data_IF_388047531948
#
_entry.id   IF_388047531948
#
_cell.length_a   1.000
_cell.length_b   1.000
_cell.length_c   1.000
_cell.angle_alpha   90.00
_cell.angle_beta   90.00
_cell.angle_gamma   90.00
#
_symmetry.space_group_name_H-M   'P 1'
#
loop_
_entity.id
_entity.type
_entity.pdbx_description
1 polymer ?
#
# COMPACT_ATOMS: atom_id res chain seq x y z
N UNK A 1 -98.34 -8.09 -61.02
CA UNK A 1 -99.20 -7.07 -61.78
C UNK A 1 -97.98 -5.23 -61.77
N UNK A 2 -97.90 -4.84 -62.73
CA UNK A 2 -96.77 -4.53 -63.59
C UNK A 2 -96.47 -2.83 -63.34
N UNK A 3 -95.21 -3.02 -63.41
CA UNK A 3 -95.01 -1.38 -63.82
C UNK A 3 -93.48 -1.18 -64.90
N UNK A 4 -93.27 -0.31 -65.63
CA UNK A 4 -92.19 -0.75 -66.54
C UNK A 4 -90.76 0.41 -66.52
N UNK A 5 -90.10 0.01 -67.48
CA UNK A 5 -88.56 0.62 -67.46
C UNK A 5 -88.61 1.99 -68.57
N UNK A 6 -87.72 3.25 -68.36
CA UNK A 6 -86.88 2.58 -69.65
C UNK A 6 -85.24 3.47 -68.65
N UNK A 7 -84.23 3.83 -69.67
CA UNK A 7 -83.79 3.08 -71.13
C UNK A 7 -82.23 2.96 -71.50
N UNK A 8 -81.80 2.04 -72.00
CA UNK A 8 -80.33 2.75 -72.19
C UNK A 8 -79.32 3.55 -73.14
N UNK A 9 -78.14 4.00 -73.61
CA UNK A 9 -77.32 2.90 -74.34
C UNK A 9 -75.66 3.98 -73.76
N UNK A 10 -74.69 3.95 -74.38
CA UNK A 10 -74.24 2.63 -75.04
C UNK A 10 -72.61 2.59 -74.84
N UNK A 11 -72.15 1.41 -74.55
CA UNK A 11 -70.99 0.34 -75.43
C UNK A 11 -69.60 0.62 -75.79
N UNK A 12 -68.70 0.53 -75.41
CA UNK A 12 -68.04 -0.53 -76.17
C UNK A 12 -66.88 -1.23 -75.59
N UNK A 13 -66.45 -2.24 -76.37
CA UNK A 13 -65.93 -3.75 -75.65
C UNK A 13 -64.60 -4.55 -75.91
N UNK A 14 -64.00 -5.60 -74.55
CA UNK A 14 -63.78 -6.68 -74.57
C UNK A 14 -62.46 -7.16 -74.85
N UNK A 15 -61.54 -7.38 -74.19
CA UNK A 15 -60.46 -8.71 -73.68
C UNK A 15 -59.37 -8.92 -74.11
N UNK A 16 -58.23 -9.40 -73.96
CA UNK A 16 -58.27 -10.39 -72.57
C UNK A 16 -57.08 -10.58 -71.87
N UNK A 17 -56.79 -11.07 -71.13
CA UNK A 17 -55.54 -11.77 -70.04
C UNK A 17 -54.45 -11.95 -70.42
N UNK A 18 -53.51 -10.79 -69.31
CA UNK A 18 -52.31 -11.02 -69.27
C UNK A 18 -51.26 -11.92 -68.52
N UNK A 19 -50.50 -12.76 -68.47
CA UNK A 19 -49.43 -13.42 -68.30
C UNK A 19 -48.95 -13.01 -66.97
N UNK A 20 -49.06 -14.74 -66.20
CA UNK A 20 -47.84 -14.97 -65.38
C UNK A 20 -46.32 -14.26 -65.36
N UNK A 21 -46.70 -13.43 -64.74
CA UNK A 21 -44.93 -12.42 -64.68
C UNK A 21 -44.23 -13.38 -63.67
N UNK A 22 -43.24 -14.37 -64.66
CA UNK A 22 -41.76 -15.02 -64.07
C UNK A 22 -41.02 -14.18 -63.06
N UNK A 23 -40.62 -14.76 -62.06
CA UNK A 23 -39.51 -13.95 -60.93
C UNK A 23 -38.38 -13.46 -61.63
N UNK A 24 -38.01 -12.27 -61.58
CA UNK A 24 -36.63 -11.57 -61.98
C UNK A 24 -35.57 -12.43 -61.05
N UNK A 25 -34.76 -12.40 -62.32
CA UNK A 25 -33.09 -13.11 -61.43
C UNK A 25 -33.01 -11.81 -61.03
N UNK A 26 -32.35 -12.76 -59.71
CA UNK A 26 -31.36 -12.24 -58.25
C UNK A 26 -29.92 -11.34 -59.69
N UNK A 27 -29.88 -9.93 -59.69
CA UNK A 27 -28.72 -9.93 -59.79
C UNK A 27 -27.58 -10.20 -58.83
N UNK A 28 -26.79 -11.13 -59.67
CA UNK A 28 -25.16 -11.37 -59.05
C UNK A 28 -24.56 -9.87 -58.61
N UNK A 29 -24.15 -10.09 -57.63
CA UNK A 29 -23.50 -8.35 -57.56
C UNK A 29 -22.17 -8.86 -58.24
N UNK A 30 -22.05 -7.73 -58.71
CA UNK A 30 -20.53 -7.49 -59.78
C UNK A 30 -19.57 -7.54 -59.43
N UNK A 31 -19.24 -7.28 -58.09
CA UNK A 31 -18.39 -6.83 -57.11
C UNK A 31 -18.40 -8.43 -56.07
N UNK A 32 -17.29 -9.26 -56.31
CA UNK A 32 -16.91 -10.36 -54.97
C UNK A 32 -16.86 -10.20 -53.95
N UNK A 33 -16.49 -8.56 -53.45
CA UNK A 33 -16.80 -8.13 -51.95
C UNK A 33 -18.11 -8.32 -51.20
N UNK A 34 -18.87 -7.66 -52.11
CA UNK A 34 -20.82 -7.65 -51.77
C UNK A 34 -20.58 -9.23 -51.54
N UNK A 35 -20.58 -9.65 -52.59
CA UNK A 35 -21.03 -11.36 -52.77
C UNK A 35 -20.38 -12.64 -51.33
N UNK A 36 -19.38 -12.08 -51.65
CA UNK A 36 -18.62 -12.71 -49.83
C UNK A 36 -19.60 -12.12 -48.96
N UNK A 37 -19.83 -10.68 -48.98
CA UNK A 37 -20.41 -10.68 -47.36
C UNK A 37 -21.64 -11.12 -47.01
N UNK A 38 -22.66 -10.91 -48.30
CA UNK A 38 -23.90 -11.84 -48.18
C UNK A 38 -24.15 -13.20 -47.92
N UNK A 39 -22.92 -14.02 -48.55
CA UNK A 39 -22.64 -15.52 -48.06
C UNK A 39 -21.93 -16.04 -46.82
N UNK A 40 -21.70 -14.47 -46.17
CA UNK A 40 -21.32 -14.69 -44.31
C UNK A 40 -22.44 -14.33 -43.67
N UNK A 41 -23.25 -13.31 -44.09
CA UNK A 41 -24.54 -13.28 -43.45
C UNK A 41 -25.08 -14.26 -43.27
N UNK A 42 -25.50 -15.33 -43.95
CA UNK A 42 -26.54 -16.73 -44.67
C UNK A 42 -25.47 -17.79 -43.60
N UNK A 43 -24.49 -17.42 -43.16
CA UNK A 43 -22.80 -18.34 -42.05
C UNK A 43 -22.80 -19.16 -43.23
N UNK A 44 -22.85 -19.42 -44.68
CA UNK A 44 -22.23 -20.59 -46.07
C UNK A 44 -20.76 -19.71 -46.09
N UNK A 45 -19.97 -19.81 -45.34
CA UNK A 45 -18.56 -19.66 -45.00
C UNK A 45 -17.45 -20.47 -46.03
N UNK A 46 -17.68 -22.05 -46.24
CA UNK A 46 -16.87 -22.45 -47.39
C UNK A 46 -17.11 -21.71 -48.56
N UNK A 47 -18.11 -21.34 -49.31
CA UNK A 47 -18.63 -20.82 -50.33
C UNK A 47 -17.89 -19.19 -50.44
N UNK A 48 -18.07 -18.16 -49.19
CA UNK A 48 -17.47 -17.06 -48.98
C UNK A 48 -15.57 -17.26 -49.27
N UNK A 49 -15.32 -18.05 -48.77
CA UNK A 49 -13.86 -18.70 -48.70
C UNK A 49 -13.40 -18.88 -50.03
N UNK A 50 -14.02 -19.37 -51.04
CA UNK A 50 -13.87 -19.50 -52.60
C UNK A 50 -14.39 -18.28 -53.40
N UNK A 51 -15.39 -17.73 -52.91
CA UNK A 51 -15.70 -16.03 -53.92
C UNK A 51 -14.30 -15.48 -53.31
N UNK A 52 -13.78 -15.16 -51.88
CA UNK A 52 -12.59 -14.35 -51.80
C UNK A 52 -11.38 -14.88 -52.00
N UNK A 53 -10.98 -16.36 -52.40
CA UNK A 53 -9.95 -16.07 -52.90
C UNK A 53 -9.72 -16.22 -54.34
N UNK A 54 -10.94 -15.87 -55.01
CA UNK A 54 -10.57 -15.41 -56.40
C UNK A 54 -10.75 -14.13 -56.84
N UNK A 55 -10.80 -13.15 -56.03
CA UNK A 55 -11.35 -11.97 -55.34
C UNK A 55 -9.75 -10.98 -55.51
N UNK A 56 -9.93 -9.77 -56.06
CA UNK A 56 -8.63 -8.82 -56.20
C UNK A 56 -7.98 -8.75 -54.68
N UNK A 57 -6.90 -8.73 -54.17
CA UNK A 57 -6.49 -8.62 -53.07
C UNK A 57 -6.47 -7.09 -52.44
N UNK A 58 -7.87 -6.74 -51.74
CA UNK A 58 -8.48 -5.16 -51.24
C UNK A 58 -7.91 -5.59 -49.54
N UNK A 59 -7.89 -4.67 -48.87
CA UNK A 59 -7.72 -4.18 -47.26
C UNK A 59 -8.65 -5.22 -47.29
N UNK A 60 -10.02 -5.17 -47.18
CA UNK A 60 -11.26 -5.40 -46.78
C UNK A 60 -11.39 -6.70 -47.06
N UNK A 61 -11.71 -7.41 -48.33
CA UNK A 61 -11.39 -8.55 -48.92
C UNK A 61 -10.22 -9.33 -47.85
N UNK A 62 -8.99 -9.01 -47.74
CA UNK A 62 -8.50 -9.91 -47.21
C UNK A 62 -8.79 -9.78 -45.51
N UNK A 63 -9.46 -9.06 -44.98
CA UNK A 63 -9.87 -9.03 -43.50
C UNK A 63 -11.38 -9.98 -43.13
N UNK A 64 -12.30 -9.45 -44.59
CA UNK A 64 -13.22 -10.47 -44.14
C UNK A 64 -12.78 -11.94 -44.47
N UNK A 65 -11.81 -12.54 -45.39
CA UNK A 65 -11.09 -13.65 -45.14
C UNK A 65 -11.05 -14.41 -44.00
N UNK A 66 -9.93 -13.62 -43.27
CA UNK A 66 -9.66 -13.58 -42.22
C UNK A 66 -10.90 -13.90 -41.14
N UNK A 67 -12.25 -12.96 -41.07
CA UNK A 67 -12.96 -13.60 -40.35
C UNK A 67 -13.78 -15.02 -41.00
N UNK A 68 -13.83 -15.34 -42.11
CA UNK A 68 -14.56 -16.08 -42.36
C UNK A 68 -13.65 -17.51 -41.92
N UNK A 69 -12.23 -17.41 -42.29
CA UNK A 69 -11.13 -18.47 -41.80
C UNK A 69 -10.97 -18.82 -40.25
N UNK A 70 -11.47 -17.97 -39.40
CA UNK A 70 -12.02 -17.79 -38.37
C UNK A 70 -13.26 -18.57 -38.02
N UNK A 71 -14.12 -18.65 -38.39
CA UNK A 71 -15.56 -19.46 -38.66
C UNK A 71 -15.30 -20.50 -38.68
N UNK A 72 -14.77 -20.64 -39.86
CA UNK A 72 -14.28 -22.26 -40.37
C UNK A 72 -13.10 -22.66 -39.00
N UNK A 73 -12.68 -22.66 -38.35
CA UNK A 73 -11.60 -22.86 -37.43
C UNK A 73 -10.08 -23.25 -38.22
N UNK A 74 -9.68 -22.17 -39.38
CA UNK A 74 -8.65 -22.28 -39.98
C UNK A 74 -7.46 -21.38 -39.44
N UNK A 75 -7.31 -21.11 -37.97
CA UNK A 75 -6.80 -20.20 -37.67
C UNK A 75 -5.49 -19.86 -37.73
N UNK A 76 -4.80 -20.66 -38.44
CA UNK A 76 -2.99 -20.09 -39.28
C UNK A 76 -3.46 -19.62 -40.30
N UNK A 77 -4.51 -20.08 -40.86
CA UNK A 77 -4.48 -18.90 -42.34
C UNK A 77 -5.36 -17.62 -41.64
N UNK A 78 -6.21 -17.76 -41.02
CA UNK A 78 -6.98 -16.07 -40.91
C UNK A 78 -5.96 -15.05 -40.26
N UNK A 79 -5.08 -15.95 -39.18
CA UNK A 79 -3.63 -14.72 -39.13
C UNK A 79 -2.81 -13.95 -40.40
N UNK A 80 -2.61 -15.05 -41.00
CA UNK A 80 -1.93 -14.59 -42.40
C UNK A 80 -2.99 -13.73 -43.51
N UNK A 81 -4.07 -14.31 -43.55
CA UNK A 81 -5.51 -13.87 -44.30
C UNK A 81 -5.76 -11.80 -43.63
N UNK A 82 -4.97 -11.80 -41.88
CA UNK A 82 -5.00 -10.47 -41.63
C UNK A 82 -4.17 -9.94 -41.63
N UNK A 83 -2.81 -10.42 -41.62
CA UNK A 83 -1.32 -9.83 -42.07
C UNK A 83 -1.54 -9.39 -43.03
N UNK A 84 -2.07 -9.98 -44.26
CA UNK A 84 -2.19 -9.08 -45.49
C UNK A 84 -3.09 -7.94 -45.65
N UNK A 85 -3.91 -7.95 -44.80
CA UNK A 85 -4.60 -6.69 -44.40
C UNK A 85 -3.86 -5.46 -43.82
N UNK A 86 -2.94 -5.77 -43.19
CA UNK A 86 -2.04 -4.86 -42.08
C UNK A 86 -1.72 -3.55 -42.85
N UNK A 87 -2.31 -2.50 -43.26
CA UNK A 87 -1.90 -0.76 -43.96
C UNK A 87 -0.20 -0.78 -43.27
N UNK A 88 0.87 -0.55 -44.43
CA UNK A 88 1.53 0.54 -44.05
C UNK A 88 1.69 1.92 -43.89
N UNK A 89 0.51 2.96 -44.27
CA UNK A 89 0.45 4.00 -44.35
C UNK A 89 -0.56 4.65 -43.20
N UNK A 90 -0.96 3.65 -42.39
CA UNK A 90 -2.05 4.15 -41.30
C UNK A 90 -2.10 3.04 -39.98
N UNK A 91 -1.18 3.49 -39.17
CA UNK A 91 -0.94 3.00 -37.60
C UNK A 91 -2.43 2.41 -36.99
N UNK A 92 -3.28 3.52 -37.05
CA UNK A 92 -4.68 3.17 -36.30
C UNK A 92 -5.12 2.17 -36.95
N UNK A 93 -5.46 1.85 -38.22
CA UNK A 93 -6.09 0.34 -38.44
C UNK A 93 -4.77 -0.24 -38.67
N UNK A 94 -4.03 -0.79 -39.01
CA UNK A 94 -2.67 -1.35 -38.84
C UNK A 94 -3.11 -2.14 -37.26
N UNK A 95 -3.40 -0.96 -36.19
CA UNK A 95 -2.95 -1.52 -34.67
C UNK A 95 -4.50 -2.26 -34.58
N UNK A 96 -5.50 -1.73 -35.10
CA UNK A 96 -6.47 -2.54 -34.72
C UNK A 96 -6.72 -3.66 -35.42
N UNK A 97 -5.97 -4.26 -37.01
CA UNK A 97 -6.31 -5.65 -37.27
C UNK A 97 -4.50 -6.24 -36.20
N UNK A 98 -4.06 -5.46 -35.56
CA UNK A 98 -2.76 -6.59 -35.23
C UNK A 98 -3.65 -6.65 -33.16
N UNK A 99 -4.21 -6.48 -33.03
CA UNK A 99 -5.41 -6.28 -32.10
C UNK A 99 -6.60 -7.73 -32.58
N UNK A 100 -6.72 -7.77 -33.70
CA UNK A 100 -7.38 -8.53 -34.06
C UNK A 100 -6.85 -9.73 -34.00
N UNK A 101 -5.63 -9.92 -34.53
CA UNK A 101 -4.86 -11.30 -34.44
C UNK A 101 -4.17 -11.49 -33.46
N UNK A 102 -4.42 -10.90 -32.50
CA UNK A 102 -3.94 -11.32 -31.27
C UNK A 102 -4.93 -11.96 -30.49
N UNK A 103 -5.97 -11.24 -30.92
CA UNK A 103 -7.78 -12.58 -30.13
C UNK A 103 -7.67 -13.28 -30.82
N UNK A 104 -7.30 -13.25 -31.40
CA UNK A 104 -7.09 -14.75 -32.61
C UNK A 104 -6.27 -16.15 -32.11
N UNK A 105 -4.50 -15.31 -31.93
CA UNK A 105 -4.12 -16.27 -31.24
C UNK A 105 -4.04 -16.58 -29.62
N UNK A 106 -4.53 -15.87 -29.07
CA UNK A 106 -5.03 -16.19 -27.81
C UNK A 106 -5.86 -17.32 -27.26
N UNK A 107 -6.80 -17.36 -28.15
CA UNK A 107 -7.54 -18.79 -28.63
C UNK A 107 -7.19 -19.55 -29.14
N UNK A 108 -5.74 -20.01 -29.57
CA UNK A 108 -5.09 -21.09 -30.24
C UNK A 108 -4.36 -22.10 -29.59
N UNK A 109 -4.52 -23.61 -29.90
CA UNK A 109 -3.79 -24.57 -28.89
C UNK A 109 -2.43 -24.64 -29.33
N UNK A 110 -1.41 -25.24 -29.03
CA UNK A 110 -0.03 -25.39 -28.89
C UNK A 110 0.48 -25.56 -30.31
N UNK A 111 -0.03 -26.35 -31.47
CA UNK A 111 -0.16 -26.64 -32.62
C UNK A 111 -0.20 -25.86 -33.85
N UNK A 112 -1.00 -25.18 -33.61
CA UNK A 112 -1.56 -24.32 -34.64
C UNK A 112 -0.85 -22.39 -34.14
N UNK A 113 -0.58 -22.27 -33.07
CA UNK A 113 0.75 -21.46 -32.36
C UNK A 113 1.70 -21.75 -32.79
N UNK A 114 2.34 -23.11 -33.29
CA UNK A 114 3.55 -23.70 -34.01
C UNK A 114 3.83 -23.18 -35.48
N UNK A 115 2.18 -23.38 -35.85
CA UNK A 115 2.24 -22.99 -37.65
C UNK A 115 2.33 -21.83 -37.57
N UNK A 116 2.06 -21.39 -36.94
CA UNK A 116 1.71 -19.28 -36.78
C UNK A 116 3.21 -18.51 -36.52
N UNK A 117 3.69 -19.70 -36.04
CA UNK A 117 5.16 -19.11 -35.39
C UNK A 117 6.57 -19.49 -36.48
N UNK A 118 6.52 -20.51 -37.02
CA UNK A 118 7.00 -21.13 -38.35
C UNK A 118 6.70 -20.41 -39.41
N UNK A 119 5.78 -20.20 -39.85
CA UNK A 119 5.08 -19.36 -41.29
C UNK A 119 6.17 -18.00 -41.42
N UNK A 120 5.61 -17.37 -40.09
CA UNK A 120 6.49 -15.62 -40.02
C UNK A 120 7.33 -15.45 -38.71
N UNK A 121 8.88 -16.25 -38.56
CA UNK A 121 9.55 -16.42 -37.31
C UNK A 121 9.88 -14.70 -37.03
N UNK A 122 9.99 -13.92 -37.72
CA UNK A 122 10.66 -12.46 -37.13
C UNK A 122 9.44 -11.44 -37.54
N UNK A 123 8.34 -11.53 -37.32
CA UNK A 123 7.48 -10.85 -37.80
C UNK A 123 6.74 -10.57 -36.08
N UNK A 124 5.85 -10.19 -36.03
CA UNK A 124 5.04 -9.44 -34.46
C UNK A 124 4.29 -10.40 -34.61
N UNK A 125 3.71 -11.19 -35.52
CA UNK A 125 2.71 -12.42 -35.09
C UNK A 125 3.32 -13.59 -34.78
N UNK A 126 3.98 -13.77 -35.13
CA UNK A 126 4.85 -15.03 -35.27
C UNK A 126 5.24 -15.20 -33.89
N UNK A 127 6.14 -13.73 -33.56
CA UNK A 127 7.04 -13.37 -32.36
C UNK A 127 5.76 -13.79 -31.14
N UNK A 128 4.44 -13.39 -31.22
CA UNK A 128 3.44 -12.86 -30.28
C UNK A 128 2.81 -14.58 -30.26
N UNK A 129 3.03 -15.39 -31.18
CA UNK A 129 2.79 -17.02 -31.16
C UNK A 129 3.65 -17.78 -30.29
N UNK A 130 4.74 -17.20 -30.23
CA UNK A 130 6.27 -17.95 -29.13
C UNK A 130 5.80 -17.88 -28.42
N UNK A 131 5.32 -15.99 -27.66
CA UNK A 131 5.44 -16.18 -26.84
C UNK A 131 4.17 -16.30 -25.76
N UNK A 132 2.98 -16.84 -26.49
CA UNK A 132 1.83 -17.67 -26.16
C UNK A 132 2.38 -18.96 -25.56
N UNK A 133 2.95 -19.49 -26.61
CA UNK A 133 3.95 -20.77 -26.15
C UNK A 133 4.75 -21.16 -24.66
N UNK A 134 5.44 -20.17 -24.78
CA UNK A 134 6.26 -19.74 -23.73
C UNK A 134 5.03 -19.51 -21.97
N UNK A 135 3.80 -19.13 -22.47
CA UNK A 135 2.82 -18.99 -21.69
C UNK A 135 2.62 -19.94 -21.42
N UNK A 136 2.01 -21.21 -22.80
CA UNK A 136 1.01 -22.25 -22.27
C UNK A 136 2.14 -23.12 -21.13
N UNK A 137 3.50 -22.92 -21.29
CA UNK A 137 4.42 -24.24 -20.91
C UNK A 137 4.40 -23.40 -19.68
N UNK A 138 4.08 -22.50 -18.89
CA UNK A 138 3.83 -21.78 -17.60
C UNK A 138 3.01 -22.20 -17.20
N UNK A 139 1.79 -22.02 -17.79
CA UNK A 139 -0.14 -22.72 -17.59
C UNK A 139 0.53 -24.32 -17.39
N UNK A 140 1.17 -25.02 -17.78
CA UNK A 140 1.73 -26.26 -17.63
C UNK A 140 2.50 -26.88 -16.37
N UNK A 141 3.39 -25.93 -15.71
CA UNK A 141 3.98 -25.83 -14.86
C UNK A 141 5.44 -26.45 -15.18
N UNK A 142 5.88 -26.07 -16.82
CA UNK A 142 6.81 -26.26 -17.12
C UNK A 142 7.90 -25.07 -17.52
N UNK A 143 8.61 -24.73 -16.65
CA UNK A 143 9.35 -23.67 -16.53
C UNK A 143 10.47 -23.62 -17.29
N UNK A 144 11.36 -24.72 -17.76
CA UNK A 144 12.26 -25.05 -18.51
C UNK A 144 11.88 -24.53 -19.88
N UNK A 145 10.69 -25.21 -20.39
CA UNK A 145 10.05 -24.98 -21.98
C UNK A 145 9.93 -23.32 -21.59
N UNK A 146 9.43 -22.85 -21.49
CA UNK A 146 8.89 -21.45 -20.79
C UNK A 146 10.58 -20.33 -21.08
N UNK A 147 11.25 -21.15 -20.21
CA UNK A 147 12.53 -20.19 -20.35
C UNK A 147 13.48 -20.34 -21.72
N UNK A 148 13.13 -21.44 -22.46
CA UNK A 148 13.59 -21.75 -23.26
C UNK A 148 13.39 -20.66 -24.81
N UNK A 149 12.19 -21.04 -24.61
CA UNK A 149 11.33 -19.87 -25.62
C UNK A 149 11.76 -18.61 -25.11
N UNK A 150 11.54 -17.75 -24.25
CA UNK A 150 11.37 -16.51 -23.73
C UNK A 150 12.90 -15.96 -24.14
N UNK A 151 13.94 -16.83 -23.85
CA UNK A 151 15.68 -16.49 -24.30
C UNK A 151 15.73 -16.49 -26.01
N UNK A 152 14.96 -17.56 -26.82
CA UNK A 152 14.98 -17.22 -28.08
C UNK A 152 14.02 -15.98 -29.08
N UNK A 153 12.90 -15.68 -27.77
CA UNK A 153 12.21 -14.40 -28.30
C UNK A 153 13.32 -12.69 -28.06
N UNK A 154 14.20 -13.19 -26.78
CA UNK A 154 14.83 -11.90 -26.72
C UNK A 154 16.13 -12.19 -27.56
N UNK A 155 16.33 -13.08 -28.14
CA UNK A 155 17.63 -13.47 -28.92
C UNK A 155 17.08 -12.29 -30.00
N UNK A 156 15.72 -13.40 -31.18
CA UNK A 156 15.32 -12.60 -32.48
C UNK A 156 14.92 -11.51 -32.68
N UNK A 157 14.75 -10.73 -31.74
CA UNK A 157 13.73 -10.02 -31.07
C UNK A 157 14.11 -8.90 -30.91
N UNK A 158 15.70 -8.47 -30.38
CA UNK A 158 16.03 -7.94 -29.79
C UNK A 158 15.89 -6.40 -30.35
N UNK A 159 15.97 -5.57 -29.42
CA UNK A 159 15.69 -3.76 -29.39
C UNK A 159 14.54 -3.97 -29.40
N UNK A 160 13.52 -4.76 -29.93
CA UNK A 160 11.98 -4.20 -29.69
C UNK A 160 11.43 -4.47 -28.12
N UNK A 161 9.94 -3.80 -28.35
CA UNK A 161 9.03 -4.66 -27.76
C UNK A 161 8.67 -5.59 -26.67
N UNK A 162 8.71 -6.62 -27.55
CA UNK A 162 8.51 -7.78 -27.73
C UNK A 162 9.73 -8.87 -26.65
N UNK A 163 11.18 -8.87 -27.43
CA UNK A 163 11.93 -9.02 -27.12
C UNK A 163 12.11 -8.47 -25.59
N UNK A 164 12.13 -6.87 -25.41
CA UNK A 164 11.80 -6.41 -24.19
C UNK A 164 11.06 -7.66 -22.98
N UNK A 165 9.55 -7.96 -23.31
CA UNK A 165 8.79 -8.25 -22.70
C UNK A 165 9.03 -9.61 -22.30
N UNK A 166 10.02 -10.27 -23.13
CA UNK A 166 10.31 -11.55 -23.10
C UNK A 166 11.17 -11.66 -21.93
N UNK A 167 12.75 -11.19 -22.46
CA UNK A 167 13.61 -10.85 -21.31
C UNK A 167 13.16 -10.48 -19.86
N UNK A 168 12.38 -9.40 -19.71
CA UNK A 168 11.50 -9.42 -18.76
C UNK A 168 11.15 -10.77 -17.68
N UNK A 169 9.79 -11.04 -18.17
CA UNK A 169 9.56 -12.47 -18.28
C UNK A 169 10.37 -13.82 -18.05
N UNK A 170 11.83 -13.65 -18.28
CA UNK A 170 12.53 -14.16 -18.16
C UNK A 170 13.43 -14.55 -16.93
N UNK A 171 14.13 -13.03 -16.71
CA UNK A 171 14.49 -12.97 -15.27
C UNK A 171 13.47 -12.95 -14.17
N UNK A 172 12.23 -12.98 -14.31
CA UNK A 172 11.20 -13.29 -13.12
C UNK A 172 11.32 -14.33 -13.02
N UNK A 173 11.42 -15.20 -14.25
CA UNK A 173 11.18 -16.87 -14.07
C UNK A 173 12.17 -17.14 -13.17
N UNK A 174 13.72 -16.85 -13.98
CA UNK A 174 15.08 -17.09 -13.51
C UNK A 174 15.25 -16.68 -11.77
N UNK A 175 14.58 -15.78 -11.43
CA UNK A 175 14.85 -15.32 -9.88
C UNK A 175 13.71 -15.99 -9.42
N UNK A 176 12.65 -16.34 -9.93
CA UNK A 176 12.13 -17.70 -9.35
C UNK A 176 12.47 -18.46 -9.17
N UNK A 177 12.99 -19.49 -9.80
CA UNK A 177 13.84 -20.51 -9.84
C UNK A 177 15.45 -20.16 -8.32
N UNK A 178 15.80 -19.69 -8.45
CA UNK A 178 16.97 -19.16 -7.70
C UNK A 178 16.48 -18.82 -6.22
N UNK A 179 15.67 -19.04 -5.87
CA UNK A 179 15.07 -19.16 -4.56
C UNK A 179 13.92 -19.95 -4.19
N UNK A 180 14.38 -20.36 -3.02
CA UNK A 180 13.48 -21.57 -2.64
C UNK A 180 12.50 -21.29 -1.67
N UNK A 181 11.13 -21.61 -2.08
CA UNK A 181 9.95 -20.92 -1.45
C UNK A 181 9.88 -21.27 -0.18
N UNK A 182 9.10 -19.85 0.72
CA UNK A 182 9.09 -19.88 2.22
C UNK A 182 10.63 -19.80 2.54
N UNK A 183 11.83 -19.74 2.20
CA UNK A 183 12.93 -19.06 3.00
C UNK A 183 13.28 -18.08 3.28
N UNK A 184 13.52 -17.76 4.40
CA UNK A 184 13.66 -16.53 4.99
C UNK A 184 14.81 -16.46 6.12
N UNK A 185 15.80 -15.68 5.65
CA UNK A 185 17.20 -15.00 6.43
C UNK A 185 16.92 -14.25 7.36
N UNK A 186 17.61 -14.52 8.58
CA UNK A 186 17.38 -13.54 10.03
C UNK A 186 18.77 -13.55 9.72
N UNK A 187 18.87 -12.08 10.07
CA UNK A 187 20.69 -11.58 10.03
C UNK A 187 20.92 -11.05 11.20
N UNK A 188 21.24 -11.66 12.60
CA UNK A 188 20.99 -10.83 13.36
C UNK A 188 22.69 -11.10 14.38
N UNK A 189 22.95 -10.26 15.49
CA UNK A 189 24.30 -10.72 15.83
C UNK A 189 23.40 -11.93 17.27
N UNK A 190 23.77 -12.70 16.88
CA UNK A 190 24.25 -14.02 17.80
C UNK A 190 25.05 -14.16 18.88
N UNK A 191 25.92 -13.63 18.43
CA UNK A 191 27.20 -13.46 19.44
C UNK A 191 27.91 -11.90 19.55
N UNK A 192 28.88 -12.08 20.37
CA UNK A 192 29.40 -10.28 20.74
C UNK A 192 28.53 -10.11 21.99
N UNK A 193 28.77 -8.44 21.41
CA UNK A 193 28.12 -7.39 22.84
C UNK A 193 27.00 -7.36 22.76
N UNK A 194 26.16 -7.59 21.71
CA UNK A 194 24.88 -7.38 20.93
C UNK A 194 23.29 -8.54 20.96
N UNK A 195 24.35 -9.65 21.51
CA UNK A 195 23.67 -10.84 21.75
C UNK A 195 22.85 -10.98 22.28
N UNK A 196 22.44 -10.23 23.17
CA UNK A 196 20.93 -10.06 24.03
C UNK A 196 20.09 -9.52 23.06
N UNK A 197 20.54 -8.80 22.40
CA UNK A 197 19.47 -8.10 21.37
C UNK A 197 19.15 -8.78 19.90
N UNK A 198 19.84 -9.59 19.59
CA UNK A 198 19.82 -10.63 18.29
C UNK A 198 18.97 -11.68 18.98
N UNK A 199 18.45 -12.35 20.29
CA UNK A 199 18.22 -12.97 20.94
C UNK A 199 16.68 -13.19 21.24
N UNK A 200 16.76 -11.61 21.40
CA UNK A 200 15.44 -11.23 21.11
C UNK A 200 14.21 -11.23 19.60
N UNK A 201 15.34 -10.74 18.43
CA UNK A 201 14.86 -10.90 17.78
C UNK A 201 14.60 -12.25 17.40
N UNK A 202 15.57 -13.09 17.58
CA UNK A 202 15.49 -14.28 16.86
C UNK A 202 13.51 -15.28 17.88
N UNK A 203 13.72 -14.63 19.04
CA UNK A 203 12.26 -15.24 19.81
C UNK A 203 11.44 -14.65 19.28
N UNK A 204 11.19 -12.97 18.45
CA UNK A 204 10.02 -12.85 17.81
C UNK A 204 9.85 -13.43 16.74
N UNK A 205 10.97 -13.28 15.86
CA UNK A 205 10.71 -14.05 14.38
C UNK A 205 10.42 -15.17 14.52
N UNK A 206 10.45 -16.29 15.34
CA UNK A 206 10.15 -17.67 15.62
C UNK A 206 8.76 -17.40 15.97
N UNK A 207 8.37 -16.86 17.01
CA UNK A 207 6.58 -16.46 17.35
C UNK A 207 5.96 -15.89 15.91
N UNK A 208 6.76 -15.20 15.30
CA UNK A 208 5.72 -14.36 13.96
C UNK A 208 5.82 -15.49 13.10
N UNK A 209 6.72 -16.40 13.29
CA UNK A 209 6.69 -17.33 11.49
C UNK A 209 5.53 -18.94 11.68
N UNK A 210 5.49 -18.87 13.35
CA UNK A 210 4.19 -19.76 13.76
C UNK A 210 4.98 -21.06 13.81
N UNK A 211 6.42 -21.05 13.70
CA UNK A 211 7.05 -22.57 13.97
C UNK A 211 6.70 -23.69 15.09
N UNK A 212 6.35 -22.80 16.31
CA UNK A 212 5.44 -24.15 16.72
C UNK A 212 4.26 -24.09 16.98
N UNK A 213 3.13 -23.94 15.70
CA UNK A 213 1.82 -23.96 15.69
C UNK A 213 1.76 -25.67 15.17
N UNK A 214 0.65 -25.91 15.30
CA UNK A 214 -0.27 -27.27 15.10
C UNK A 214 0.53 -27.84 13.27
N UNK A 215 0.47 -26.35 12.43
CA UNK A 215 -0.17 -26.78 11.12
C UNK A 215 1.64 -26.16 10.81
N UNK A 216 2.15 -27.10 9.71
CA UNK A 216 3.56 -26.79 8.92
C UNK A 216 3.22 -25.28 8.20
N UNK A 217 3.75 -23.77 8.26
CA UNK A 217 3.61 -22.45 8.53
C UNK A 217 4.39 -22.19 6.97
N UNK A 218 5.09 -23.28 6.51
CA UNK A 218 5.56 -23.33 5.12
C UNK A 218 6.84 -22.26 5.20
N UNK A 219 7.16 -21.84 6.28
CA UNK A 219 8.87 -21.24 6.62
C UNK A 219 9.46 -21.45 7.34
N UNK A 220 10.81 -21.99 6.40
CA UNK A 220 12.02 -21.96 6.81
C UNK A 220 12.72 -20.45 7.16
N UNK A 221 12.78 -20.72 8.60
CA UNK A 221 13.82 -19.19 8.82
C UNK A 221 15.53 -19.99 9.24
N UNK A 222 16.22 -19.24 8.36
CA UNK A 222 17.97 -19.66 8.06
C UNK A 222 18.87 -18.19 9.52
N UNK A 223 19.13 -18.81 10.54
CA UNK A 223 19.92 -17.96 11.27
C UNK A 223 21.00 -17.89 10.62
N UNK A 224 21.73 -16.74 10.72
CA UNK A 224 22.65 -15.75 10.47
C UNK A 224 23.50 -15.03 11.52
N UNK A 225 24.56 -14.95 12.41
CA UNK A 225 24.77 -14.50 13.15
C UNK A 225 25.97 -13.09 12.24
N UNK A 226 25.10 -12.33 12.62
CA UNK A 226 26.06 -10.90 12.22
C UNK A 226 27.35 -10.53 13.12
N UNK A 227 27.38 -11.07 14.13
CA UNK A 227 28.39 -10.38 15.67
C UNK A 227 28.31 -9.43 15.69
N UNK A 228 27.12 -8.06 15.13
CA UNK A 228 27.26 -6.70 14.88
C UNK A 228 28.33 -5.94 14.05
N UNK A 229 28.37 -6.63 13.31
CA UNK A 229 29.83 -6.18 12.40
C UNK A 229 29.43 -5.84 10.97
N UNK A 230 30.21 -4.66 10.31
CA UNK A 230 29.82 -4.21 8.93
C UNK A 230 30.42 -5.54 7.96
N UNK A 231 31.14 -5.84 7.74
CA UNK A 231 31.82 -7.20 7.36
C UNK A 231 30.93 -8.47 7.51
N UNK A 232 31.01 -9.14 8.48
CA UNK A 232 30.48 -9.92 8.88
C UNK A 232 28.97 -9.84 8.60
N UNK A 233 28.07 -8.75 8.59
CA UNK A 233 26.66 -8.66 8.16
C UNK A 233 26.29 -9.05 6.58
N UNK A 234 27.51 -7.94 5.79
CA UNK A 234 27.52 -8.62 4.33
C UNK A 234 27.73 -10.12 3.72
N UNK A 235 28.66 -10.91 4.21
CA UNK A 235 29.19 -12.16 3.98
C UNK A 235 27.71 -12.53 4.59
N UNK A 236 27.26 -12.88 5.25
CA UNK A 236 25.73 -13.25 5.63
C UNK A 236 24.99 -13.14 5.26
N UNK A 237 24.64 -12.02 4.66
CA UNK A 237 23.21 -11.48 3.28
C UNK A 237 23.88 -12.22 2.28
N UNK A 238 25.38 -12.08 1.42
CA UNK A 238 25.51 -13.17 0.57
C UNK A 238 25.34 -14.25 0.38
N UNK A 239 25.96 -15.03 2.05
CA UNK A 239 25.21 -16.53 2.30
C UNK A 239 24.39 -16.64 2.10
N UNK A 240 22.59 -16.07 2.40
CA UNK A 240 21.57 -16.10 2.56
C UNK A 240 21.15 -16.34 1.02
N UNK A 241 21.60 -15.07 0.05
CA UNK A 241 21.30 -15.36 -1.02
C UNK A 241 21.47 -16.65 -1.76
N UNK A 242 22.57 -16.63 -1.59
CA UNK A 242 23.23 -18.18 -2.60
C UNK A 242 22.58 -19.33 -1.98
N UNK A 243 21.88 -19.40 -0.60
CA UNK A 243 21.06 -20.11 0.04
C UNK A 243 19.22 -20.22 -0.93
N UNK A 244 19.22 -19.36 -1.49
CA UNK A 244 18.48 -19.32 -2.05
C UNK A 244 16.96 -18.45 -1.34
N UNK A 245 17.58 -17.57 0.13
CA UNK A 245 16.37 -16.99 0.61
C UNK A 245 15.43 -16.15 -0.08
N UNK A 246 14.33 -16.24 0.03
CA UNK A 246 13.02 -15.05 -0.32
C UNK A 246 13.19 -13.96 -0.46
N UNK A 247 13.74 -13.45 1.37
CA UNK A 247 14.22 -12.30 1.95
C UNK A 247 15.15 -12.36 3.01
N UNK A 248 15.56 -11.79 3.22
CA UNK A 248 16.27 -11.11 4.90
C UNK A 248 15.77 -10.20 5.77
N UNK A 249 15.68 -10.47 7.16
CA UNK A 249 15.65 -9.51 7.78
C UNK A 249 16.63 -9.31 8.85
N UNK A 250 16.61 -8.04 9.52
CA UNK A 250 18.07 -7.44 10.36
C UNK A 250 18.89 -6.94 9.28
N UNK A 251 20.23 -6.25 9.47
CA UNK A 251 20.49 -6.39 10.85
C UNK A 251 19.94 -5.12 11.78
N UNK A 252 20.38 -5.07 13.21
CA UNK A 252 20.03 -3.94 14.23
C UNK A 252 20.78 -2.81 13.99
N UNK A 253 22.27 -2.73 14.27
CA UNK A 253 23.23 -1.93 14.01
C UNK A 253 23.44 -1.44 13.04
N UNK A 254 23.35 -0.14 13.00
CA UNK A 254 23.27 0.73 11.98
C UNK A 254 24.80 0.74 10.57
N UNK A 255 25.79 0.53 10.79
CA UNK A 255 26.96 0.16 10.34
C UNK A 255 26.97 -1.35 9.49
N UNK A 256 25.94 -2.39 10.61
CA UNK A 256 25.88 -3.06 10.08
C UNK A 256 24.87 -3.42 8.84
N UNK A 257 23.94 -3.17 9.23
CA UNK A 257 22.40 -2.58 8.67
C UNK A 257 22.97 -1.97 7.09
N UNK A 258 23.79 -0.92 7.21
CA UNK A 258 24.22 -0.07 5.69
C UNK A 258 25.09 -1.68 4.58
N UNK A 259 25.80 -2.07 5.37
CA UNK A 259 26.73 -3.07 4.70
C UNK A 259 25.77 -3.98 3.86
N UNK A 260 25.02 -4.24 5.13
CA UNK A 260 24.19 -5.90 4.65
C UNK A 260 22.91 -5.01 3.36
N UNK A 261 22.65 -3.79 3.55
CA UNK A 261 21.87 -3.00 2.56
C UNK A 261 22.84 -2.90 0.72
N UNK A 262 23.53 -2.86 1.48
CA UNK A 262 24.39 -2.49 0.01
C UNK A 262 24.47 -3.83 -0.87
N UNK A 263 25.13 -5.31 0.08
CA UNK A 263 24.68 -6.37 -0.48
C UNK A 263 23.60 -6.79 -1.06
N UNK A 264 22.49 -6.47 -0.01
CA UNK A 264 21.37 -7.22 -0.93
C UNK A 264 20.78 -6.60 -1.91
N UNK A 265 21.10 -5.25 -2.11
CA UNK A 265 20.89 -4.35 -3.72
C UNK A 265 21.29 -5.20 -5.01
N UNK A 266 22.67 -5.00 -4.31
CA UNK A 266 23.58 -6.02 -5.54
C UNK A 266 23.21 -7.06 -5.94
N UNK A 267 22.63 -8.03 -5.23
CA UNK A 267 21.67 -9.32 -5.40
C UNK A 267 20.19 -9.54 -5.46
N UNK A 268 19.96 -8.19 -5.18
CA UNK A 268 18.58 -7.82 -5.58
C UNK A 268 17.69 -9.01 -4.63
N UNK A 269 17.99 -8.86 -2.89
CA UNK A 269 17.64 -10.10 -2.12
C UNK A 269 17.01 -8.84 -1.27
N UNK A 270 15.77 -8.76 -1.37
CA UNK A 270 14.55 -7.81 -0.40
C UNK A 270 15.32 -8.04 0.96
N UNK A 271 15.63 -7.15 1.99
CA UNK A 271 15.77 -6.68 3.09
C UNK A 271 14.88 -5.77 4.08
N UNK A 272 14.85 -6.27 5.11
CA UNK A 272 14.23 -5.47 6.20
C UNK A 272 14.80 -5.64 7.47
N UNK A 273 15.68 -3.92 7.16
CA UNK A 273 16.48 -3.90 8.52
C UNK A 273 15.59 -3.56 9.59
N UNK A 274 15.92 -3.56 11.04
CA UNK A 274 15.52 -3.29 12.35
C UNK A 274 16.46 -2.66 12.51
N UNK A 275 17.41 -1.58 12.38
CA UNK A 275 17.93 -0.51 12.54
C UNK A 275 17.32 0.83 12.70
N UNK A 276 17.64 1.46 13.76
CA UNK A 276 17.12 2.90 13.86
C UNK A 276 17.91 4.04 12.70
N UNK A 277 19.14 3.46 12.47
CA UNK A 277 19.94 4.55 11.23
C UNK A 277 18.60 4.55 10.60
N UNK A 278 18.77 6.34 9.77
CA UNK A 278 18.32 6.41 8.47
C UNK A 278 19.06 5.90 7.47
N UNK A 279 18.56 6.67 6.20
CA UNK A 279 19.27 6.46 4.85
C UNK A 279 19.78 5.42 4.10
N UNK A 280 19.30 3.69 4.98
CA UNK A 280 19.39 2.65 4.87
C UNK A 280 18.28 2.18 3.70
N UNK A 281 17.51 2.56 3.69
CA UNK A 281 16.18 2.30 3.01
C UNK A 281 15.91 2.98 1.39
N UNK A 282 15.04 1.66 0.58
CA UNK A 282 15.65 2.37 -0.80
C UNK A 282 15.90 1.05 -1.65
N UNK A 283 15.98 0.46 -2.96
CA UNK A 283 15.89 -0.47 -3.68
C UNK A 283 15.90 -1.77 -2.93
N UNK A 284 14.84 -1.91 -2.66
CA UNK A 284 14.33 -3.69 -2.03
C UNK A 284 14.68 -3.72 -0.69
N UNK A 285 15.32 -2.39 -0.19
CA UNK A 285 15.71 -2.63 1.13
C UNK A 285 14.56 -1.44 2.38
N UNK A 286 14.37 -2.12 2.89
CA UNK A 286 13.12 -1.65 4.04
C UNK A 286 13.22 -1.52 5.59
N UNK A 287 13.34 -0.67 6.10
CA UNK A 287 13.31 -0.15 7.53
C UNK A 287 12.10 -0.67 8.72
N UNK A 288 11.96 -1.73 9.22
CA UNK A 288 10.84 -1.49 10.18
C UNK A 288 11.53 -0.75 11.30
N UNK A 289 11.52 0.35 11.54
CA UNK A 289 11.49 1.78 12.74
C UNK A 289 10.86 2.42 12.50
N UNK A 290 9.98 2.93 13.68
CA UNK A 290 9.32 4.16 13.77
C UNK A 290 10.27 5.10 13.87
N UNK A 291 11.00 6.44 13.55
CA UNK A 291 11.23 7.66 14.14
C UNK A 291 10.94 8.13 15.55
N UNK A 292 11.15 8.61 16.21
CA UNK A 292 10.69 9.25 17.21
C UNK A 292 9.94 10.97 16.87
N UNK A 293 10.12 11.16 15.77
CA UNK A 293 9.36 12.59 15.38
C UNK A 293 8.21 12.51 14.67
N UNK A 294 8.51 10.91 13.92
CA UNK A 294 6.78 10.61 13.63
C UNK A 294 5.88 9.91 15.00
N UNK A 295 6.64 9.39 15.53
CA UNK A 295 5.67 9.01 16.96
C UNK A 295 5.18 9.96 17.78
N UNK A 296 5.86 10.61 17.98
CA UNK A 296 5.36 12.08 19.08
C UNK A 296 4.57 13.02 18.01
N UNK A 297 5.21 13.35 16.89
CA UNK A 297 4.12 13.89 15.65
C UNK A 297 2.94 13.24 16.12
N UNK A 298 2.61 11.75 15.60
CA UNK A 298 1.39 11.46 15.39
C UNK A 298 0.47 11.63 17.25
N UNK A 299 1.41 11.23 18.42
CA UNK A 299 0.68 11.43 19.12
C UNK A 299 -0.07 12.94 19.57
N UNK A 300 1.30 13.85 18.99
CA UNK A 300 0.71 15.12 19.40
C UNK A 300 -0.54 15.68 18.53
N UNK A 301 -0.55 15.39 17.62
CA UNK A 301 -1.87 15.64 16.26
C UNK A 301 -3.21 15.36 16.57
N UNK A 302 -2.64 14.03 17.35
CA UNK A 302 -4.52 13.22 18.07
C UNK A 302 -4.68 14.04 19.30
N UNK A 303 -3.65 14.03 20.09
CA UNK A 303 -3.96 14.97 21.38
C UNK A 303 -4.77 16.72 20.97
N UNK A 304 -4.03 17.02 20.78
CA UNK A 304 -4.73 18.30 20.14
C UNK A 304 -5.93 18.51 18.96
N UNK A 305 -5.81 17.73 17.57
CA UNK A 305 -6.92 17.85 16.99
C UNK A 305 -7.77 17.20 16.69
N UNK A 306 -7.69 15.78 17.99
CA UNK A 306 -8.96 14.66 17.95
C UNK A 306 -9.53 14.69 19.51
N UNK A 307 -8.58 15.07 20.45
CA UNK A 307 -8.80 15.01 21.69
C UNK A 307 -9.30 16.79 22.28
N UNK A 308 -8.61 17.95 21.41
CA UNK A 308 -8.92 18.91 21.78
C UNK A 308 -8.23 19.92 22.68
N UNK A 309 -7.53 19.12 23.12
CA UNK A 309 -6.20 19.53 24.20
C UNK A 309 -4.96 20.19 23.67
N UNK A 310 -5.10 21.87 24.74
CA UNK A 310 -3.82 22.83 24.34
C UNK A 310 -2.66 23.43 24.90
N UNK A 311 -3.05 22.83 26.37
CA UNK A 311 -2.08 23.49 27.08
C UNK A 311 -1.38 21.87 27.26
N UNK A 312 -0.04 21.55 27.83
CA UNK A 312 0.88 20.34 28.07
C UNK A 312 1.56 20.46 29.14
N UNK A 313 2.17 19.33 29.90
CA UNK A 313 3.41 19.62 31.04
C UNK A 313 4.33 18.87 29.74
N UNK A 314 5.60 18.28 30.51
CA UNK A 314 6.41 17.15 29.87
C UNK A 314 7.21 17.12 31.40
N UNK A 315 6.82 15.56 31.94
CA UNK A 315 7.63 14.73 33.16
C UNK A 315 8.80 14.02 32.41
N UNK A 316 10.22 14.01 32.32
CA UNK A 316 10.51 13.40 31.97
C UNK A 316 11.88 12.93 32.83
N UNK A 317 12.55 11.53 32.25
CA UNK A 317 13.89 11.07 32.50
C UNK A 317 15.00 11.96 32.54
N UNK A 318 15.96 11.95 32.78
CA UNK A 318 16.99 12.74 32.77
C UNK A 318 18.47 12.05 31.96
N UNK A 319 17.77 11.53 30.89
CA UNK A 319 18.76 10.59 30.02
C UNK A 319 18.69 10.90 28.12
N UNK A 320 19.67 10.46 27.84
CA UNK A 320 19.61 10.85 26.28
C UNK A 320 18.11 10.61 25.74
N UNK A 321 17.83 9.54 26.14
CA UNK A 321 16.37 9.30 25.33
C UNK A 321 15.43 10.38 25.77
N UNK A 322 15.08 10.49 27.07
CA UNK A 322 13.99 11.74 27.76
C UNK A 322 14.37 12.36 27.13
N UNK A 323 15.44 13.24 26.97
CA UNK A 323 15.93 14.33 26.36
C UNK A 323 15.27 14.37 24.99
N UNK A 324 15.93 13.52 24.28
CA UNK A 324 15.53 13.14 22.58
C UNK A 324 13.96 13.49 22.66
N UNK A 325 13.15 12.73 23.35
CA UNK A 325 11.68 12.74 23.23
C UNK A 325 11.02 14.14 23.92
N UNK A 326 11.77 14.56 24.89
CA UNK A 326 11.14 15.99 25.38
C UNK A 326 11.35 17.16 24.13
N UNK A 327 12.96 16.94 23.36
CA UNK A 327 12.47 18.02 22.81
C UNK A 327 11.86 17.98 21.15
N UNK A 328 11.74 16.80 20.80
CA UNK A 328 10.38 16.19 19.93
C UNK A 328 9.62 16.05 20.33
N UNK A 329 8.93 15.90 21.87
CA UNK A 329 7.53 16.84 21.83
C UNK A 329 7.33 17.99 22.07
N UNK A 330 7.87 18.75 22.82
CA UNK A 330 8.56 20.32 22.27
C UNK A 330 8.03 20.50 21.18
N UNK A 331 8.60 20.16 19.78
CA UNK A 331 8.78 21.16 18.87
C UNK A 331 7.62 20.69 17.83
N UNK A 332 6.94 19.16 17.96
CA UNK A 332 5.87 18.48 17.76
C UNK A 332 4.46 19.66 18.20
N UNK A 333 4.44 20.51 19.70
CA UNK A 333 3.00 20.75 20.27
C UNK A 333 3.42 22.00 19.67
N UNK A 334 4.36 22.80 19.91
CA UNK A 334 4.58 23.96 19.20
C UNK A 334 3.65 23.95 17.78
N UNK A 335 4.58 23.16 16.85
CA UNK A 335 3.82 23.54 15.45
C UNK A 335 2.40 22.72 15.24
N UNK A 336 1.78 22.24 16.35
CA UNK A 336 -0.22 21.96 16.26
C UNK A 336 -0.35 23.11 17.17
N UNK A 337 0.27 24.07 17.39
CA UNK A 337 -0.44 25.29 17.93
C UNK A 337 -0.97 25.41 19.42
N UNK A 338 -0.21 24.35 19.88
CA UNK A 338 -0.16 23.96 21.79
C UNK A 338 0.69 24.92 22.63
N UNK A 339 0.43 25.02 23.57
CA UNK A 339 1.63 25.58 24.94
C UNK A 339 1.65 24.26 25.61
N UNK A 340 3.33 24.71 26.04
CA UNK A 340 3.70 23.78 26.95
C UNK A 340 4.06 24.88 28.24
N UNK A 341 3.06 24.51 29.51
CA UNK A 341 3.41 25.04 30.55
C UNK A 341 4.37 24.78 31.56
N UNK A 342 4.54 23.61 32.01
CA UNK A 342 5.85 23.14 32.74
C UNK A 342 6.73 21.69 31.91
N UNK A 343 7.71 22.08 32.22
CA UNK A 343 8.90 21.28 32.24
C UNK A 343 9.71 20.44 32.59
N UNK A 344 9.81 19.08 33.56
CA UNK A 344 10.59 18.79 34.89
C UNK A 344 11.11 17.55 34.51
N UNK A 345 12.36 17.81 35.00
CA UNK A 345 13.31 16.29 34.64
C UNK A 345 13.11 15.32 35.92
N UNK A 346 13.21 14.39 36.16
CA UNK A 346 13.69 13.48 37.11
C UNK A 346 14.98 12.20 37.26
N UNK A 347 15.35 11.29 38.07
CA UNK A 347 16.86 11.14 37.91
C UNK A 347 16.50 9.08 37.95
N UNK A 348 15.27 8.96 37.47
CA UNK A 348 14.45 7.48 37.50
C UNK A 348 14.05 7.16 38.85
N UNK A 349 14.33 7.45 39.58
CA UNK A 349 14.00 7.25 41.10
C UNK A 349 12.18 7.87 41.61
N UNK A 350 11.53 7.17 42.48
CA UNK A 350 10.46 7.89 42.81
C UNK A 350 10.77 8.90 43.71
N UNK A 351 11.63 9.61 44.40
CA UNK A 351 12.03 10.76 45.00
C UNK A 351 12.27 11.76 44.51
N UNK A 352 12.91 11.50 43.39
CA UNK A 352 12.99 12.58 42.17
C UNK A 352 12.12 12.87 41.17
N UNK A 353 10.94 11.88 40.77
CA UNK A 353 9.78 11.95 40.35
C UNK A 353 8.62 12.68 41.31
N UNK A 354 8.76 12.72 42.49
CA UNK A 354 7.81 13.53 43.13
C UNK A 354 8.34 15.24 43.27
N UNK A 355 9.32 15.06 43.65
CA UNK A 355 9.82 16.43 43.65
C UNK A 355 10.10 17.38 41.87
N UNK A 356 9.87 16.57 41.65
CA UNK A 356 9.74 17.10 39.95
C UNK A 356 8.00 17.18 39.49
N UNK A 357 7.12 16.42 39.99
CA UNK A 357 5.80 16.80 40.04
C UNK A 357 5.18 18.09 40.87
N UNK A 358 5.97 18.49 41.94
CA UNK A 358 5.65 19.52 42.98
C UNK A 358 6.23 20.61 41.96
N UNK A 359 7.76 20.72 41.89
CA UNK A 359 7.90 21.08 40.69
C UNK A 359 6.86 21.91 39.73
N UNK A 360 7.11 21.16 39.03
CA UNK A 360 5.71 21.68 37.75
C UNK A 360 4.56 21.92 37.76
N UNK A 361 4.52 21.56 39.49
CA UNK A 361 2.62 22.22 39.64
C UNK A 361 3.06 23.49 40.47
N UNK A 362 4.14 24.14 41.00
CA UNK A 362 4.37 25.28 41.44
C UNK A 362 4.00 25.14 43.25
N UNK A 363 4.34 23.92 43.74
CA UNK A 363 4.45 23.76 45.40
C UNK A 363 5.46 23.61 45.90
N UNK A 364 6.64 22.66 44.90
CA UNK A 364 8.15 22.82 44.98
C UNK A 364 8.34 24.35 45.94
N UNK A 365 9.10 24.47 47.07
CA UNK A 365 10.36 25.60 47.79
C UNK A 365 9.47 26.36 47.88
N UNK A 366 7.94 26.75 48.14
CA UNK A 366 7.80 28.26 48.63
C UNK A 366 7.77 28.33 49.61
N UNK A 367 8.11 29.74 49.46
CA UNK A 367 8.30 30.59 51.18
C UNK A 367 7.42 30.68 52.00
N UNK A 368 7.61 31.09 52.99
CA UNK A 368 6.64 31.42 54.13
C UNK A 368 5.80 32.81 53.93
N UNK A 369 6.43 33.64 52.72
CA UNK A 369 5.48 34.95 52.10
C UNK A 369 4.31 34.15 51.00
N UNK A 370 5.09 32.89 50.30
CA UNK A 370 4.21 32.91 49.08
C UNK A 370 3.40 32.04 49.19
N UNK A 371 3.61 30.95 50.37
CA UNK A 371 2.57 30.22 51.22
C UNK A 371 1.22 31.20 51.59
N UNK A 372 1.98 32.03 52.67
CA UNK A 372 0.83 33.14 52.85
C UNK A 372 -0.45 34.05 51.84
N UNK A 373 0.44 34.72 50.87
CA UNK A 373 0.26 34.94 49.66
C UNK A 373 -0.78 34.42 49.11
N UNK A 374 -0.78 32.68 48.81
CA UNK A 374 -1.94 31.73 48.03
C UNK A 374 -2.86 31.89 49.42
N UNK A 375 -2.55 31.63 50.61
CA UNK A 375 -3.67 31.37 51.49
C UNK A 375 -4.42 32.25 51.29
N UNK A 376 -4.29 33.27 51.72
CA UNK A 376 -4.80 34.99 51.36
C UNK A 376 -6.16 35.02 50.02
N UNK A 377 -5.43 34.72 48.99
CA UNK A 377 -6.05 34.11 47.68
C UNK A 377 -7.28 33.19 47.50
N UNK A 378 -7.04 32.53 48.48
CA UNK A 378 -7.88 31.63 48.59
C UNK A 378 -9.24 31.80 48.97
N UNK A 379 -8.93 32.44 50.57
CA UNK A 379 -9.60 32.97 50.82
C UNK A 379 -10.62 34.48 50.43
N UNK A 380 -9.87 35.17 49.44
CA UNK A 380 -10.47 36.10 49.05
C UNK A 380 -11.42 35.31 48.06
N UNK A 381 -11.13 34.35 47.17
CA UNK A 381 -12.09 33.60 46.13
C UNK A 381 -12.91 32.94 46.79
N UNK A 382 -12.84 32.38 48.17
CA UNK A 382 -13.92 31.75 48.94
C UNK A 382 -14.97 32.57 49.25
N UNK A 383 -14.46 33.91 49.62
CA UNK A 383 -15.53 35.10 50.15
C UNK A 383 -16.23 35.82 48.92
N UNK A 384 -15.44 35.75 48.03
CA UNK A 384 -15.82 36.07 46.49
C UNK A 384 -17.37 34.91 45.89
N UNK A 385 -17.33 33.87 46.02
CA UNK A 385 -17.96 33.28 45.88
C UNK A 385 -19.20 33.20 46.76
N UNK A 386 -18.92 32.83 47.60
CA UNK A 386 -20.22 33.21 49.32
C UNK A 386 -20.58 34.18 48.87
N UNK A 387 -20.50 35.87 49.15
CA UNK A 387 -21.00 36.94 48.52
C UNK A 387 -22.13 36.74 46.71
N UNK A 388 -21.77 36.18 45.99
CA UNK A 388 -22.31 35.49 44.90
C UNK A 388 -23.34 34.79 45.16
N UNK A 389 -23.00 33.95 46.12
CA UNK A 389 -24.07 33.42 46.53
C UNK A 389 -25.37 34.12 47.23
N UNK A 390 -24.73 34.83 48.27
CA UNK A 390 -26.03 35.33 48.76
C UNK A 390 -26.44 36.43 47.99
N UNK A 391 -26.05 37.27 47.11
CA UNK A 391 -26.56 37.72 46.01
C UNK A 391 -27.45 37.39 45.30
N UNK A 392 -27.14 36.17 44.87
CA UNK A 392 -28.23 35.74 44.13
C UNK A 392 -29.55 35.06 45.04
N UNK A 393 -29.71 35.37 46.11
CA UNK A 393 -30.39 35.13 47.46
C UNK A 393 -30.76 36.64 47.63
N UNK A 394 -30.54 37.48 46.72
CA UNK A 394 -31.07 39.08 47.47
C UNK A 394 -30.60 39.28 48.47
N UNK A 395 -29.60 39.24 49.38
CA UNK A 395 -29.61 39.61 50.33
C UNK A 395 -27.55 40.21 50.20
N UNK A 396 -27.30 41.45 50.30
CA UNK A 396 -26.23 42.10 50.27
C UNK A 396 -25.66 41.94 51.47
N UNK A 397 -24.38 41.13 51.77
CA UNK A 397 -23.53 41.43 52.68
C UNK A 397 -22.73 42.38 53.86
N UNK A 398 -22.52 42.47 54.61
CA UNK A 398 -21.54 43.82 54.65
C UNK A 398 -19.49 43.86 54.37
N UNK A 399 -19.41 45.18 53.74
CA UNK A 399 -18.27 45.11 53.25
C UNK A 399 -16.86 44.43 54.19
N UNK A 400 -17.36 44.90 55.06
CA UNK A 400 -16.03 44.04 56.28
C UNK A 400 -15.84 42.90 56.72
N UNK A 401 -17.39 41.92 55.90
CA UNK A 401 -17.57 40.88 56.31
C UNK A 401 -16.56 39.95 55.17
N UNK A 402 -15.97 40.47 53.86
CA UNK A 402 -15.67 40.28 52.69
C UNK A 402 -14.28 40.63 52.38
N UNK A 403 -13.74 41.00 53.41
CA UNK A 403 -11.93 41.05 53.74
C UNK A 403 -11.50 39.92 53.92
N UNK A 404 -10.61 39.09 53.09
CA UNK A 404 -9.63 38.15 53.87
C UNK A 404 -9.13 38.27 54.91
N UNK A 405 -9.19 37.29 56.48
CA UNK A 405 -8.57 38.06 57.51
C UNK A 405 -7.04 36.02 57.68
N UNK A 406 -6.23 36.91 58.21
CA UNK A 406 -5.29 36.19 58.64
C UNK A 406 -5.64 35.45 59.78
N UNK A 407 -6.46 33.90 59.60
CA UNK A 407 -6.62 33.01 60.39
C UNK A 407 -5.53 32.32 60.99
N UNK A 408 -4.37 32.88 61.86
CA UNK A 408 -3.00 31.95 62.04
C UNK A 408 -2.91 30.65 62.30
N UNK A 409 -4.25 30.37 62.60
CA UNK A 409 -4.63 28.68 63.31
C UNK A 409 -4.95 28.02 61.61
N UNK A 410 -5.41 28.18 60.65
CA UNK A 410 -6.01 27.99 59.46
C UNK A 410 -4.70 28.33 58.53
N UNK A 411 -3.62 29.19 58.99
CA UNK A 411 -2.70 29.26 58.09
C UNK A 411 -1.62 28.36 58.29
N UNK A 412 -1.27 28.00 59.52
CA UNK A 412 -0.63 27.01 59.53
C UNK A 412 -0.71 25.56 59.88
N UNK A 413 -2.08 25.25 59.33
CA UNK A 413 -2.63 23.87 58.76
C UNK A 413 -2.84 24.10 57.48
N UNK A 414 -2.45 25.31 56.71
CA UNK A 414 -2.82 25.46 54.66
C UNK A 414 -1.54 24.65 54.37
N UNK A 415 -2.08 23.62 53.35
CA UNK A 415 -1.26 22.94 52.15
C UNK A 415 -1.60 23.66 51.32
N UNK A 416 -0.87 24.37 49.99
CA UNK A 416 -0.45 25.08 49.43
C UNK A 416 -1.38 23.76 47.80
N UNK A 417 -2.16 24.51 47.41
CA UNK A 417 -2.77 23.67 46.12
C UNK A 417 -1.86 23.26 45.07
N UNK A 418 -1.69 22.60 44.32
CA UNK A 418 -1.02 22.75 43.08
C UNK A 418 -1.41 23.46 41.92
N UNK A 419 -1.02 24.06 40.87
CA UNK A 419 -1.32 25.25 39.84
C UNK A 419 -1.78 24.02 38.64
N UNK A 420 -2.28 23.28 38.11
CA UNK A 420 -2.80 22.50 37.23
C UNK A 420 -3.11 23.51 35.60
N UNK A 421 -2.18 23.78 35.35
CA UNK A 421 -2.64 24.40 34.02
C UNK A 421 -2.25 24.14 32.55
N UNK A 422 -2.53 22.72 32.49
CA UNK A 422 -2.09 21.92 31.84
C UNK A 422 -3.50 20.90 31.50
N UNK A 423 -3.64 20.48 30.30
CA UNK A 423 -4.81 19.45 29.63
C UNK A 423 -3.82 17.95 30.20
N UNK A 424 -2.42 17.87 30.16
CA UNK A 424 -1.95 16.75 29.63
C UNK A 424 -0.35 16.69 30.10
N UNK A 425 -0.33 15.62 30.26
CA UNK A 425 1.13 15.58 30.92
C UNK A 425 1.89 14.26 30.06
N UNK A 426 3.10 14.63 29.22
CA UNK A 426 3.91 13.87 27.96
C UNK A 426 4.90 13.31 29.25
N UNK A 427 4.97 12.01 29.30
CA UNK A 427 6.06 11.10 30.26
C UNK A 427 6.49 9.85 29.19
N UNK A 428 7.80 10.40 28.85
CA UNK A 428 8.64 9.40 28.00
C UNK A 428 9.21 8.48 28.32
N UNK A 429 8.72 7.59 29.64
CA UNK A 429 9.04 7.16 30.24
C UNK A 429 8.91 5.18 29.66
N UNK A 430 9.64 4.47 29.98
CA UNK A 430 9.12 2.37 29.78
C UNK A 430 7.71 2.55 30.56
N UNK A 431 7.16 1.86 30.18
CA UNK A 431 5.76 1.15 30.81
C UNK A 431 5.55 0.80 32.24
N UNK A 432 6.86 0.51 32.75
CA UNK A 432 6.58 0.31 34.55
C UNK A 432 7.38 1.60 34.95
N UNK A 433 8.18 2.79 34.08
CA UNK A 433 8.65 3.56 34.99
C UNK A 433 7.58 4.65 35.16
N UNK A 434 6.56 4.56 34.05
CA UNK A 434 5.36 5.40 33.83
C UNK A 434 4.18 4.45 34.82
N UNK A 435 3.91 3.89 34.92
CA UNK A 435 3.19 3.24 35.74
C UNK A 435 4.16 3.01 37.61
N UNK A 436 5.20 3.69 37.61
CA UNK A 436 5.45 4.30 38.75
C UNK A 436 5.10 5.30 39.35
N UNK A 437 5.29 6.61 38.00
CA UNK A 437 5.78 7.69 38.39
C UNK A 437 4.20 8.03 37.86
N UNK A 438 2.97 7.48 37.45
CA UNK A 438 1.62 8.46 37.00
C UNK A 438 0.81 8.13 38.92
N UNK A 439 1.19 7.19 39.91
CA UNK A 439 0.22 7.69 40.79
C UNK A 439 0.33 8.76 41.62
N UNK A 440 1.78 9.30 41.32
CA UNK A 440 2.74 10.46 41.94
C UNK A 440 1.73 11.63 41.85
N UNK A 441 0.89 11.69 40.83
CA UNK A 441 0.48 12.56 39.96
C UNK A 441 -0.41 13.12 41.01
N UNK A 442 -1.62 11.91 40.93
CA UNK A 442 -2.46 12.08 41.86
C UNK A 442 -2.63 12.15 43.52
N UNK A 443 -1.18 11.63 43.53
CA UNK A 443 -0.77 11.78 44.92
C UNK A 443 -0.58 13.17 45.59
N UNK A 444 -0.08 14.05 44.38
CA UNK A 444 -0.14 15.69 44.82
C UNK A 444 -1.23 16.23 44.00
N UNK A 445 -2.41 15.66 44.20
CA UNK A 445 -3.64 16.29 43.79
C UNK A 445 -3.58 16.90 42.21
N UNK A 446 -2.92 16.22 41.97
CA UNK A 446 -2.77 16.45 39.67
C UNK A 446 -4.02 15.90 39.51
N UNK A 447 -5.03 15.89 39.59
CA UNK A 447 -6.36 15.17 39.02
C UNK A 447 -6.41 16.05 37.48
N UNK A 448 -7.62 15.02 36.76
CA UNK A 448 -8.46 15.01 35.35
C UNK A 448 -7.16 15.57 34.38
N UNK A 449 -5.53 15.48 34.56
CA UNK A 449 -5.24 15.52 33.29
C UNK A 449 -5.43 13.85 32.62
N UNK A 450 -4.28 14.18 31.34
CA UNK A 450 -4.71 13.20 30.15
C UNK A 450 -2.92 13.01 30.14
N UNK A 451 -2.53 11.45 30.45
CA UNK A 451 -1.27 10.89 30.24
C UNK A 451 -1.17 10.32 28.92
N UNK A 452 0.19 11.01 28.37
CA UNK A 452 0.43 10.54 26.97
C UNK A 452 2.21 10.52 27.07
N UNK A 453 1.88 9.30 26.75
CA UNK A 453 3.15 8.06 26.68
C UNK A 453 3.71 7.76 25.44
N UNK A 454 5.08 7.29 25.79
CA UNK A 454 5.54 6.28 24.07
C UNK A 454 4.97 5.06 23.93
N UNK A 455 5.30 4.82 22.71
CA UNK A 455 4.83 3.37 22.58
C UNK A 455 4.91 1.92 23.08
N UNK A 456 6.38 2.67 24.31
CA UNK A 456 6.79 1.38 25.15
C UNK A 456 5.67 1.45 26.16
N UNK A 457 4.68 1.21 26.03
CA UNK A 457 3.68 1.84 27.03
C UNK A 457 2.37 0.60 26.20
N UNK A 458 2.56 -0.03 25.40
CA UNK A 458 1.82 -0.79 24.51
C UNK A 458 2.49 -2.23 24.65
N UNK A 459 3.76 -1.78 25.38
CA UNK A 459 4.24 -3.10 25.57
C UNK A 459 4.41 -3.48 26.78
N UNK A 460 3.51 -4.70 27.44
CA UNK A 460 2.96 -5.53 28.98
C UNK A 460 4.58 -5.32 29.79
#
# INVERSE_FOLDING_TARGET
APAPAPEEPPQAPARPEEAETAPRPAETPADPLARARELVERGEFEQARGVLAGAEPSREARRLLGDVLVALGRYPEAVAAYAEAIPEDDDIAADSIRYTIRGVLDAMGPEDLGRVAAWCPFCPEGGYARLRLARLALERGDAEEALARLEEIEADFAGDLLGASAGALRRHLEARRAVRPGTLGLVVPLSGPLRAFGRRAVRGAVLGAGLFGDEDPGVRLVLKDSRGEADEARRQVEALAAEGAVAAVGPLKGEAAEAAAEAARGLGLPLVTLTPAGGVAGDGVFRMYLPEAEEVGALVRYAVRGLGLRAFAILYPDTPTGRLYRDRFWDAVVAEGGEITGVEAFAGDLASAGAAVEKLTGVYGLTPEEIRARFLEEERLRLERERALWEALGVTPAEAALEPQVDEERLAEYEPKPIVDFDAVFLPAPSLTAAQVAPLLAFHDVESVRLLGIRSWTYP
#
